data_IF_391991181711
#
_entry.id   IF_391991181711
#
_cell.length_a   1.000
_cell.length_b   1.000
_cell.length_c   1.000
_cell.angle_alpha   90.00
_cell.angle_beta   90.00
_cell.angle_gamma   90.00
#
_symmetry.space_group_name_H-M   'P 1'
#
loop_
_entity.id
_entity.type
_entity.pdbx_description
1 polymer ?
#
# COMPACT_ATOMS: atom_id res chain seq x y z
N UNK A 1 5.38 -27.29 -62.06
CA UNK A 1 4.50 -28.30 -61.83
C UNK A 1 3.89 -28.76 -60.68
N UNK A 2 2.79 -28.15 -60.62
CA UNK A 2 2.15 -28.66 -59.04
C UNK A 2 2.42 -27.85 -57.86
N UNK A 3 1.75 -26.91 -57.96
CA UNK A 3 1.22 -25.75 -56.81
C UNK A 3 0.01 -25.06 -56.89
N UNK A 4 -0.54 -25.17 -58.44
CA UNK A 4 -1.61 -23.65 -58.86
C UNK A 4 -2.90 -24.58 -58.28
N UNK A 5 -2.61 -26.42 -58.19
CA UNK A 5 -3.93 -26.70 -58.19
C UNK A 5 -4.91 -26.88 -57.09
N UNK A 6 -3.76 -26.87 -56.06
CA UNK A 6 -3.94 -27.02 -54.43
C UNK A 6 -5.26 -25.56 -54.29
N UNK A 7 -4.36 -24.37 -54.43
CA UNK A 7 -5.61 -23.39 -54.02
C UNK A 7 -6.69 -23.16 -54.68
N UNK A 8 -6.63 -23.69 -56.07
CA UNK A 8 -8.27 -23.50 -57.26
C UNK A 8 -8.93 -24.78 -56.45
N UNK A 9 -8.59 -25.13 -56.12
CA UNK A 9 -9.31 -26.56 -55.42
C UNK A 9 -9.93 -26.17 -53.94
N UNK A 10 -8.92 -25.74 -53.34
CA UNK A 10 -9.89 -25.12 -52.04
C UNK A 10 -11.17 -23.80 -52.03
N UNK A 11 -11.09 -23.00 -53.34
CA UNK A 11 -11.45 -21.96 -53.67
C UNK A 11 -13.20 -22.45 -53.69
N UNK A 12 -13.33 -24.05 -54.31
CA UNK A 12 -14.36 -24.69 -54.88
C UNK A 12 -15.49 -24.88 -54.34
N UNK A 13 -15.25 -25.21 -52.94
CA UNK A 13 -16.41 -25.69 -52.44
C UNK A 13 -17.58 -24.98 -51.72
N UNK A 14 -17.73 -24.98 -52.06
CA UNK A 14 -19.35 -23.81 -51.63
C UNK A 14 -19.88 -24.86 -50.47
N UNK A 15 -19.84 -23.88 -49.02
CA UNK A 15 -20.10 -24.56 -47.90
C UNK A 15 -21.34 -25.02 -48.50
N UNK A 16 -21.23 -26.19 -47.83
CA UNK A 16 -23.17 -26.74 -47.59
C UNK A 16 -23.76 -25.58 -46.98
N UNK A 17 -25.09 -25.44 -47.23
CA UNK A 17 -25.97 -24.18 -46.64
C UNK A 17 -26.14 -24.51 -45.18
N UNK A 18 -25.98 -26.15 -44.73
CA UNK A 18 -26.45 -26.28 -43.27
C UNK A 18 -24.97 -25.95 -42.31
N UNK A 19 -23.87 -26.05 -43.21
CA UNK A 19 -22.49 -25.30 -42.36
C UNK A 19 -22.52 -23.88 -41.73
N UNK A 20 -23.13 -23.05 -43.05
CA UNK A 20 -23.50 -21.91 -43.46
C UNK A 20 -24.14 -21.35 -42.19
N UNK A 21 -25.35 -22.16 -41.88
CA UNK A 21 -26.56 -22.10 -41.00
C UNK A 21 -25.73 -22.23 -39.37
N UNK A 22 -25.02 -23.34 -39.34
CA UNK A 22 -24.51 -23.49 -38.07
C UNK A 22 -23.62 -22.91 -37.65
N UNK A 23 -22.57 -21.96 -38.17
CA UNK A 23 -21.90 -21.14 -38.36
C UNK A 23 -22.30 -19.77 -37.39
N UNK A 24 -23.70 -19.48 -37.98
CA UNK A 24 -24.40 -18.67 -37.80
C UNK A 24 -25.07 -18.56 -36.43
N UNK A 25 -25.85 -19.82 -36.13
CA UNK A 25 -25.81 -20.04 -34.98
C UNK A 25 -25.35 -19.77 -33.90
N UNK A 26 -24.07 -20.50 -34.25
CA UNK A 26 -23.07 -20.27 -33.22
C UNK A 26 -22.49 -19.42 -32.96
N UNK A 27 -22.31 -18.07 -34.25
CA UNK A 27 -22.08 -16.63 -33.72
C UNK A 27 -23.01 -15.40 -32.56
N UNK A 28 -24.35 -15.92 -33.46
CA UNK A 28 -25.21 -15.77 -32.57
C UNK A 28 -25.49 -15.92 -30.59
N UNK A 29 -25.33 -17.46 -30.15
CA UNK A 29 -24.56 -17.48 -29.23
C UNK A 29 -23.47 -16.91 -28.78
N UNK A 30 -22.25 -16.92 -29.36
CA UNK A 30 -21.50 -16.07 -28.70
C UNK A 30 -21.59 -15.00 -28.72
N UNK A 31 -22.71 -14.08 -29.45
CA UNK A 31 -22.98 -12.66 -29.50
C UNK A 31 -23.74 -12.58 -27.80
N UNK A 32 -24.73 -13.84 -27.95
CA UNK A 32 -24.93 -13.39 -26.74
C UNK A 32 -24.89 -13.27 -25.39
N UNK A 33 -23.53 -14.37 -24.82
CA UNK A 33 -22.97 -14.76 -24.19
C UNK A 33 -21.85 -13.63 -23.99
N UNK A 34 -21.23 -13.20 -24.96
CA UNK A 34 -20.50 -11.59 -24.99
C UNK A 34 -20.99 -10.70 -24.28
N UNK A 35 -22.67 -10.55 -24.95
CA UNK A 35 -23.23 -9.25 -24.20
C UNK A 35 -23.29 -9.33 -22.47
N UNK A 36 -24.07 -10.71 -22.08
CA UNK A 36 -24.26 -11.47 -21.03
C UNK A 36 -22.79 -10.94 -19.76
N UNK A 37 -21.72 -11.59 -20.39
CA UNK A 37 -20.68 -11.22 -19.59
C UNK A 37 -20.24 -9.68 -19.55
N UNK A 38 -20.24 -9.37 -21.14
CA UNK A 38 -18.96 -8.18 -21.35
C UNK A 38 -20.33 -6.22 -20.30
N UNK A 39 -21.57 -6.98 -20.34
CA UNK A 39 -22.64 -5.49 -19.35
C UNK A 39 -22.41 -5.61 -18.37
N UNK A 40 -22.64 -6.84 -17.63
CA UNK A 40 -22.03 -6.63 -16.12
C UNK A 40 -20.48 -6.26 -15.17
N UNK A 41 -19.84 -6.92 -16.77
CA UNK A 41 -18.29 -6.71 -15.95
C UNK A 41 -18.07 -4.99 -16.24
N UNK A 42 -18.72 -4.07 -17.41
CA UNK A 42 -18.60 -3.15 -17.62
C UNK A 42 -19.04 -2.14 -16.45
N UNK A 43 -20.33 -2.50 -15.50
CA UNK A 43 -20.96 -1.69 -15.06
C UNK A 43 -20.20 -1.99 -14.02
N UNK A 44 -19.76 -3.12 -13.34
CA UNK A 44 -19.18 -3.32 -12.01
C UNK A 44 -17.78 -3.09 -12.07
N UNK A 45 -16.91 -3.66 -13.34
CA UNK A 45 -15.87 -3.57 -13.23
C UNK A 45 -14.81 -2.60 -14.16
N UNK A 46 -15.20 -1.59 -14.36
CA UNK A 46 -14.64 -0.99 -16.07
C UNK A 46 -12.94 -0.72 -15.70
N UNK A 47 -12.51 -1.56 -16.39
CA UNK A 47 -10.52 -1.18 -15.97
C UNK A 47 -10.22 0.29 -16.87
N UNK A 48 -11.27 0.74 -17.47
CA UNK A 48 -10.89 1.75 -18.29
C UNK A 48 -10.89 3.30 -17.54
N UNK A 49 -11.65 3.08 -16.60
CA UNK A 49 -11.70 4.22 -15.26
C UNK A 49 -10.43 3.79 -14.16
N UNK A 50 -9.85 2.45 -14.08
CA UNK A 50 -8.31 2.78 -13.14
C UNK A 50 -7.20 3.23 -14.57
N UNK A 51 -7.33 2.79 -15.36
CA UNK A 51 -6.22 3.32 -16.08
C UNK A 51 -6.16 5.45 -16.31
N UNK A 52 -7.34 5.71 -16.47
CA UNK A 52 -7.76 7.10 -16.38
C UNK A 52 -7.19 7.76 -15.26
N UNK A 53 -7.43 7.07 -14.10
CA UNK A 53 -6.72 7.25 -12.35
C UNK A 53 -5.67 7.20 -12.39
N UNK A 54 -5.04 6.28 -13.11
CA UNK A 54 -3.51 6.05 -13.08
C UNK A 54 -2.76 7.03 -14.46
N UNK A 55 -2.94 7.60 -15.50
CA UNK A 55 -2.50 8.29 -16.01
C UNK A 55 -2.62 10.10 -15.97
N UNK A 56 -3.64 9.90 -15.03
CA UNK A 56 -3.96 11.59 -14.28
C UNK A 56 -2.54 12.17 -14.11
N UNK A 57 -2.48 13.55 -14.25
CA UNK A 57 -1.53 14.05 -13.64
C UNK A 57 -1.78 14.48 -12.13
N UNK A 58 -1.81 14.05 -10.90
CA UNK A 58 -1.54 13.65 -9.79
C UNK A 58 -0.95 14.91 -8.46
N UNK A 59 0.08 15.56 -9.69
CA UNK A 59 0.54 16.96 -8.68
C UNK A 59 1.02 18.03 -9.94
N UNK A 60 0.77 19.16 -9.53
CA UNK A 60 1.60 20.26 -10.12
C UNK A 60 1.75 21.24 -9.49
N UNK A 61 2.87 21.96 -9.87
CA UNK A 61 3.40 23.64 -9.01
C UNK A 61 1.94 24.43 -8.82
N UNK A 62 2.49 24.99 -7.18
CA UNK A 62 1.33 25.89 -7.00
C UNK A 62 1.59 27.30 -8.04
N UNK A 63 2.40 27.38 -8.57
CA UNK A 63 2.66 28.65 -9.31
C UNK A 63 3.46 27.90 -10.55
N UNK A 64 2.59 28.46 -11.55
CA UNK A 64 2.59 27.73 -13.18
C UNK A 64 3.99 28.53 -13.55
N UNK A 65 4.85 27.96 -14.23
CA UNK A 65 6.44 28.80 -14.93
C UNK A 65 7.59 28.63 -13.89
N UNK A 66 6.76 28.78 -12.68
CA UNK A 66 8.26 28.62 -11.66
C UNK A 66 8.78 27.06 -11.51
N UNK A 67 9.96 26.96 -11.37
CA UNK A 67 10.74 25.78 -10.99
C UNK A 67 10.92 25.78 -9.45
N UNK A 68 11.40 26.76 -8.75
CA UNK A 68 11.10 26.88 -7.31
C UNK A 68 9.71 26.46 -6.45
N UNK A 69 9.05 26.69 -7.46
CA UNK A 69 7.07 26.45 -6.60
C UNK A 69 7.36 24.78 -6.25
N UNK A 70 6.90 24.34 -5.02
CA UNK A 70 6.18 23.16 -4.43
C UNK A 70 5.54 22.76 -5.21
N UNK A 71 5.14 21.73 -4.86
CA UNK A 71 4.22 20.76 -6.03
C UNK A 71 2.83 20.48 -5.00
N UNK A 72 1.44 20.37 -5.69
CA UNK A 72 0.39 20.10 -4.79
C UNK A 72 -0.26 19.07 -5.61
N UNK A 73 -0.80 18.17 -4.77
CA UNK A 73 -2.00 17.36 -5.21
C UNK A 73 -3.19 18.40 -6.04
N UNK A 74 -3.71 17.98 -7.51
CA UNK A 74 -4.38 18.99 -7.98
C UNK A 74 -5.22 19.15 -7.37
N UNK A 75 -6.18 17.94 -6.64
CA UNK A 75 -7.31 18.07 -6.02
C UNK A 75 -6.99 19.29 -4.78
N UNK A 76 -6.74 19.41 -4.23
CA UNK A 76 -6.28 20.49 -3.14
C UNK A 76 -5.43 21.63 -3.34
N UNK A 77 -4.78 22.09 -4.38
CA UNK A 77 -3.74 22.59 -5.13
C UNK A 77 -3.99 24.04 -4.35
N UNK A 78 -5.35 24.31 -4.58
CA UNK A 78 -6.07 25.78 -4.46
C UNK A 78 -6.74 26.00 -3.41
N UNK A 79 -6.53 24.54 -2.16
CA UNK A 79 -7.27 25.00 -0.83
C UNK A 79 -6.71 25.03 0.08
N UNK A 80 -6.62 25.71 1.54
CA UNK A 80 -5.99 25.90 2.70
C UNK A 80 -4.33 24.40 3.02
N UNK A 81 -3.82 24.90 3.12
CA UNK A 81 -3.52 23.55 4.24
C UNK A 81 -3.94 23.33 5.51
N UNK A 82 -4.21 22.12 5.95
CA UNK A 82 -4.26 21.43 6.72
C UNK A 82 -2.67 21.59 7.85
N UNK A 83 -3.36 22.53 8.65
CA UNK A 83 -2.59 22.10 9.91
C UNK A 83 -2.43 21.18 10.98
N UNK A 84 -3.25 20.66 11.21
CA UNK A 84 -3.83 19.57 12.12
C UNK A 84 -4.66 18.42 11.59
N UNK A 85 -4.31 17.35 12.05
CA UNK A 85 -4.80 15.80 11.66
C UNK A 85 -6.22 15.77 12.39
N UNK A 86 -5.94 16.64 13.18
CA UNK A 86 -7.43 16.37 14.52
C UNK A 86 -7.77 17.96 14.57
N UNK A 87 -9.00 18.69 14.92
CA UNK A 87 -9.15 19.94 15.47
C UNK A 87 -9.18 19.76 16.74
N UNK A 88 -7.81 20.91 17.00
CA UNK A 88 -6.88 21.37 18.29
C UNK A 88 -5.30 20.34 18.43
N UNK A 89 -5.25 19.70 17.57
CA UNK A 89 -4.54 18.69 18.28
C UNK A 89 -3.01 19.54 17.27
N UNK A 90 -2.07 20.07 18.02
CA UNK A 90 -0.77 20.93 17.73
C UNK A 90 0.48 20.18 18.13
N UNK A 91 0.25 19.32 18.71
CA UNK A 91 1.79 18.48 18.54
C UNK A 91 1.47 17.17 18.48
N UNK A 92 2.75 16.40 18.12
CA UNK A 92 2.65 14.80 17.81
C UNK A 92 1.96 14.19 19.15
N UNK A 93 2.75 14.65 20.20
CA UNK A 93 1.97 13.84 21.33
C UNK A 93 0.05 14.32 21.70
N UNK A 94 -0.22 15.30 21.36
CA UNK A 94 -1.63 15.30 21.22
C UNK A 94 -2.52 14.59 20.02
N UNK A 95 -1.70 13.88 18.70
CA UNK A 95 -1.98 14.01 17.91
C UNK A 95 -2.40 12.17 17.98
N UNK A 96 -1.35 12.12 18.41
CA UNK A 96 -1.04 10.22 19.49
C UNK A 96 -2.13 10.02 20.00
N UNK A 97 -2.40 11.10 21.08
CA UNK A 97 -3.50 10.55 22.28
C UNK A 97 -4.84 10.72 21.97
N UNK A 98 -5.42 11.50 20.83
CA UNK A 98 -6.59 11.66 19.57
C UNK A 98 -6.39 9.95 19.32
N UNK A 99 -5.38 10.03 19.10
CA UNK A 99 -5.41 8.47 17.85
C UNK A 99 -5.55 7.20 18.59
N UNK A 100 -5.20 7.34 19.71
CA UNK A 100 -5.98 6.48 21.20
C UNK A 100 -6.78 6.21 21.70
N UNK A 101 -7.21 7.43 21.75
CA UNK A 101 -8.96 7.71 22.11
C UNK A 101 -9.70 7.38 21.09
N UNK A 102 -9.61 7.38 19.57
CA UNK A 102 -9.90 6.68 18.55
C UNK A 102 -10.91 5.73 18.22
N UNK A 103 -9.02 4.96 18.60
CA UNK A 103 -8.92 3.60 17.91
C UNK A 103 -8.15 2.95 19.00
N UNK A 104 -8.37 2.79 19.81
CA UNK A 104 -7.45 2.42 21.59
C UNK A 104 -7.59 1.00 21.49
N UNK A 105 -9.06 0.42 20.79
CA UNK A 105 -8.83 -1.52 20.67
C UNK A 105 -8.34 -2.08 19.38
N UNK A 106 -8.66 -1.25 18.19
CA UNK A 106 -7.97 -1.62 17.16
C UNK A 106 -6.36 -2.20 16.74
N UNK A 107 -5.95 -3.08 16.02
CA UNK A 107 -4.22 -3.19 16.08
C UNK A 107 -3.76 -1.61 15.32
N UNK A 108 -2.58 -2.00 16.06
CA UNK A 108 -1.78 -0.81 15.51
C UNK A 108 -0.49 -1.26 15.43
N UNK A 109 -0.02 -1.73 16.01
CA UNK A 109 1.46 -2.52 15.84
C UNK A 109 1.73 -3.80 15.58
N UNK A 110 2.37 -4.09 14.44
CA UNK A 110 2.77 -5.97 13.93
C UNK A 110 4.31 -6.31 14.37
N UNK A 111 4.18 -7.20 15.34
CA UNK A 111 5.68 -7.92 14.94
C UNK A 111 5.38 -9.85 14.96
N UNK A 112 6.52 -9.88 14.05
CA UNK A 112 6.20 -10.93 13.76
C UNK A 112 7.17 -11.85 14.38
N UNK A 113 7.08 -13.02 14.48
CA UNK A 113 7.93 -13.95 15.43
C UNK A 113 8.67 -14.89 14.60
N UNK A 114 10.01 -14.96 15.31
CA UNK A 114 10.98 -15.30 14.57
C UNK A 114 11.51 -16.58 15.73
N UNK A 115 10.82 -18.04 15.09
CA UNK A 115 10.76 -19.52 15.53
C UNK A 115 12.14 -19.69 15.66
N UNK A 116 13.57 -19.65 14.49
CA UNK A 116 14.80 -20.03 14.25
C UNK A 116 15.93 -19.03 13.59
N UNK A 117 16.21 -19.43 13.20
CA UNK A 117 17.64 -18.62 12.99
C UNK A 117 19.15 -19.57 12.43
N UNK A 118 18.84 -20.13 11.15
CA UNK A 118 19.82 -21.35 10.64
C UNK A 118 20.95 -20.89 9.88
N UNK A 119 21.83 -20.97 10.20
CA UNK A 119 23.47 -20.56 9.39
C UNK A 119 23.93 -21.49 8.83
N UNK A 120 23.72 -21.63 7.27
CA UNK A 120 23.75 -21.91 6.39
C UNK A 120 25.59 -22.00 6.04
N UNK A 121 26.69 -22.61 6.24
CA UNK A 121 27.84 -22.29 5.15
C UNK A 121 27.76 -22.74 3.75
N UNK A 122 28.03 -21.62 3.19
CA UNK A 122 28.27 -21.81 1.59
C UNK A 122 29.62 -22.50 1.31
N UNK A 123 29.78 -23.08 0.04
CA UNK A 123 31.39 -23.46 -0.17
C UNK A 123 32.54 -22.38 -0.31
N UNK A 124 31.61 -21.26 -0.64
CA UNK A 124 32.75 -19.69 -0.78
C UNK A 124 32.66 -19.10 0.92
N UNK A 125 32.38 -20.07 1.66
CA UNK A 125 32.51 -19.30 2.93
C UNK A 125 31.73 -18.19 3.51
N UNK A 126 31.11 -18.00 2.97
CA UNK A 126 29.79 -17.03 2.69
C UNK A 126 28.74 -17.72 4.24
N UNK A 127 28.44 -17.12 5.05
CA UNK A 127 27.63 -17.79 6.03
C UNK A 127 26.05 -17.06 5.81
N UNK A 128 25.01 -17.89 5.17
CA UNK A 128 23.95 -17.48 4.90
C UNK A 128 23.33 -17.69 5.82
N UNK A 129 22.09 -16.87 6.96
CA UNK A 129 21.00 -16.47 8.26
C UNK A 129 19.56 -16.90 7.16
N UNK A 130 19.25 -17.97 7.54
CA UNK A 130 18.11 -18.75 7.32
C UNK A 130 16.94 -17.93 8.41
N UNK A 131 15.92 -17.55 8.55
CA UNK A 131 15.09 -16.84 9.22
C UNK A 131 13.58 -18.05 9.15
N UNK A 132 13.29 -18.53 10.00
CA UNK A 132 12.30 -19.47 10.35
C UNK A 132 11.10 -18.10 10.90
N UNK A 133 10.12 -17.78 10.18
CA UNK A 133 9.46 -17.27 11.15
C UNK A 133 7.60 -17.60 11.09
N UNK A 134 7.84 -17.30 13.03
CA UNK A 134 5.52 -17.82 12.74
C UNK A 134 5.17 -16.42 12.27
N UNK A 135 3.84 -16.69 13.33
CA UNK A 135 2.78 -16.08 13.17
C UNK A 135 2.98 -14.40 13.13
N UNK A 136 2.26 -13.44 12.98
CA UNK A 136 1.90 -12.00 13.38
C UNK A 136 1.46 -11.80 14.85
N UNK A 137 2.07 -11.06 15.53
CA UNK A 137 1.30 -10.33 16.58
C UNK A 137 1.19 -9.25 16.86
N UNK A 138 -0.24 -8.45 16.74
CA UNK A 138 -0.52 -7.10 17.17
C UNK A 138 -0.60 -7.05 18.11
N UNK A 139 -0.56 -5.64 18.40
CA UNK A 139 -0.75 -4.82 19.49
C UNK A 139 -1.40 -3.22 19.47
N UNK A 140 -2.59 -3.67 20.00
CA UNK A 140 -3.95 -2.19 20.41
C UNK A 140 -3.14 -1.15 20.08
N UNK A 141 -3.41 0.32 19.56
CA UNK A 141 -3.60 1.27 20.15
C UNK A 141 -3.04 1.32 21.63
N UNK A 142 -4.23 1.37 22.66
CA UNK A 142 -3.95 1.26 23.74
C UNK A 142 -2.82 0.83 24.78
N UNK A 143 -2.71 -0.42 24.00
CA UNK A 143 -1.14 -1.31 24.62
C UNK A 143 -0.33 -0.56 24.09
N UNK A 144 0.03 -0.27 22.91
CA UNK A 144 1.29 0.71 22.79
C UNK A 144 1.35 1.99 23.40
N UNK A 145 0.52 2.70 23.80
CA UNK A 145 -0.19 4.13 24.88
C UNK A 145 0.48 3.60 26.09
N UNK A 146 0.42 2.38 26.60
CA UNK A 146 0.61 1.60 28.02
C UNK A 146 1.88 2.25 27.94
N UNK A 147 2.55 1.54 26.68
CA UNK A 147 4.31 1.19 26.81
C UNK A 147 5.04 2.47 26.50
N UNK A 148 4.39 3.05 25.34
CA UNK A 148 5.15 4.64 25.78
C UNK A 148 4.90 5.06 26.78
N UNK A 149 4.11 5.59 27.28
CA UNK A 149 3.80 5.81 28.96
C UNK A 149 4.64 5.61 29.90
N UNK A 150 5.29 4.11 29.71
CA UNK A 150 6.02 3.40 30.71
C UNK A 150 7.58 4.20 30.50
N UNK A 151 8.00 3.92 28.99
CA UNK A 151 9.00 4.67 28.47
C UNK A 151 9.40 5.66 29.18
N UNK A 152 8.43 6.63 28.88
CA UNK A 152 8.33 8.57 28.79
C UNK A 152 8.47 8.21 30.53
N UNK A 153 8.16 7.53 31.32
CA UNK A 153 8.47 7.37 32.52
C UNK A 153 9.45 7.27 33.31
N UNK A 154 10.20 5.56 32.55
CA UNK A 154 11.62 5.50 33.04
C UNK A 154 12.24 7.29 32.35
N UNK A 155 12.24 8.12 31.09
CA UNK A 155 12.81 8.79 30.67
C UNK A 155 12.96 10.07 32.13
N UNK A 156 12.02 10.71 32.69
CA UNK A 156 11.49 11.17 33.82
C UNK A 156 12.53 10.37 35.38
N UNK A 157 12.27 9.38 35.41
CA UNK A 157 12.96 8.72 36.87
C UNK A 157 14.84 8.81 36.08
N UNK A 158 15.15 8.30 35.12
CA UNK A 158 16.85 8.36 34.99
C UNK A 158 17.57 9.97 34.35
N UNK A 159 16.21 11.13 34.88
CA UNK A 159 16.63 12.26 34.95
C UNK A 159 16.97 12.72 33.88
N UNK A 160 16.24 12.51 32.92
CA UNK A 160 15.84 13.41 31.58
C UNK A 160 15.01 14.40 31.59
N UNK A 161 15.49 15.51 31.05
CA UNK A 161 14.38 16.74 31.34
C UNK A 161 13.67 17.00 29.44
N UNK A 162 13.19 17.96 29.80
CA UNK A 162 12.68 18.42 28.44
C UNK A 162 13.82 19.10 27.71
N UNK A 163 13.69 18.97 26.48
CA UNK A 163 14.89 19.27 25.47
C UNK A 163 15.92 18.97 25.55
N UNK A 164 15.56 17.47 26.25
CA UNK A 164 17.18 16.65 26.47
C UNK A 164 17.38 15.72 25.14
N UNK A 165 18.66 15.70 24.38
CA UNK A 165 18.61 14.94 22.80
C UNK A 165 18.94 13.08 23.46
N UNK A 166 17.65 12.18 22.73
CA UNK A 166 18.31 11.08 22.78
C UNK A 166 18.03 10.72 21.60
N UNK A 167 18.89 10.05 21.18
CA UNK A 167 19.11 9.26 19.55
C UNK A 167 18.43 7.79 19.68
N UNK A 168 17.89 7.18 19.09
CA UNK A 168 17.26 6.38 18.29
C UNK A 168 18.32 5.23 17.51
N UNK A 169 18.59 4.50 17.34
CA UNK A 169 19.50 3.32 16.80
C UNK A 169 19.16 1.98 16.78
N UNK A 170 18.38 1.69 16.01
CA UNK A 170 17.44 0.71 15.97
C UNK A 170 16.59 0.51 14.47
N UNK A 171 16.61 -0.36 13.97
CA UNK A 171 15.70 -0.82 12.71
C UNK A 171 14.31 -0.66 12.79
N UNK A 172 13.39 -0.33 12.02
CA UNK A 172 12.01 -0.15 12.26
C UNK A 172 11.10 -1.52 13.25
N UNK A 173 11.29 -1.60 14.26
CA UNK A 173 11.09 -2.19 15.08
C UNK A 173 9.78 -1.78 15.89
N UNK A 174 8.94 -2.71 16.57
CA UNK A 174 7.85 -1.90 17.42
C UNK A 174 8.57 -1.00 18.60
N UNK A 175 9.52 -1.74 19.34
CA UNK A 175 10.23 -0.71 20.31
C UNK A 175 10.54 0.03 19.83
N UNK A 176 11.10 0.64 18.88
CA UNK A 176 11.69 1.74 18.46
C UNK A 176 10.35 2.94 17.73
N UNK A 177 9.13 2.53 17.45
CA UNK A 177 7.88 2.99 17.63
C UNK A 177 7.35 3.73 19.04
N UNK A 178 7.29 2.89 19.51
CA UNK A 178 7.28 3.37 20.84
C UNK A 178 7.77 4.05 22.17
N UNK A 179 9.27 3.92 21.61
CA UNK A 179 10.54 4.65 22.17
C UNK A 179 10.25 5.94 21.50
N UNK A 180 9.94 6.08 20.03
CA UNK A 180 9.74 7.16 19.58
C UNK A 180 8.42 8.33 20.12
N UNK A 181 7.49 7.61 20.20
CA UNK A 181 5.90 8.13 20.95
C UNK A 181 5.98 8.74 22.23
N UNK A 182 7.26 7.79 23.05
CA UNK A 182 7.63 8.29 23.96
C UNK A 182 8.43 9.48 24.15
N UNK A 183 9.56 9.49 23.41
CA UNK A 183 10.66 11.21 23.41
C UNK A 183 9.25 12.32 22.80
N UNK A 184 8.46 11.71 21.95
CA UNK A 184 7.20 13.36 21.75
C UNK A 184 6.32 13.57 22.49
N UNK A 185 6.18 12.23 23.34
CA UNK A 185 5.45 12.74 25.20
C UNK A 185 6.05 13.47 25.99
N UNK A 186 7.27 13.26 26.11
CA UNK A 186 8.71 13.50 27.19
C UNK A 186 9.10 15.23 26.27
N UNK A 187 8.39 15.52 24.83
CA UNK A 187 9.24 16.55 24.66
C UNK A 187 10.45 16.65 24.52
N UNK A 188 11.21 15.47 24.14
CA UNK A 188 12.86 14.83 24.14
C UNK A 188 12.72 14.93 22.15
N UNK A 189 13.55 16.25 21.83
CA UNK A 189 13.85 15.95 20.21
C UNK A 189 14.88 15.32 20.14
N UNK A 190 14.32 14.33 19.26
CA UNK A 190 15.32 12.92 19.11
C UNK A 190 14.50 12.23 17.61
N UNK A 191 16.04 12.47 16.60
CA UNK A 191 16.11 11.19 15.68
C UNK A 191 16.87 10.37 15.32
#
# INVERSE_FOLDING_TARGET
MSDNGVSEELGKNNHPVYISAVIFLLKIVFFIYDLIVYIPFKIWADPSQKLRMSQRSKASPIKDGDPTSPWRHNNVKDGQLTTCVFPGCHTLADQWNECVKKYGDLDCLGTREVLSIHKEKQKNGKIFEKWVMGEYHWRSFKNVDKRANMVASAFASIGCKKNDKIILFAETREEWVITALACFKSCLPGL
#
